data_IF_438709973265
#
_entry.id   IF_438709973265
#
_cell.length_a   1.000
_cell.length_b   1.000
_cell.length_c   1.000
_cell.angle_alpha   90.00
_cell.angle_beta   90.00
_cell.angle_gamma   90.00
#
_symmetry.space_group_name_H-M   'P 1'
#
loop_
_entity.id
_entity.type
_entity.pdbx_description
1 polymer ?
#
# COMPACT_ATOMS: atom_id res chain seq x y z
N UNK A 1 23.10 -10.20 -3.97
CA UNK A 1 23.77 -8.86 -3.45
C UNK A 1 23.13 -8.48 -1.92
N UNK A 2 24.63 -8.87 -1.38
CA UNK A 2 24.41 -8.98 0.16
C UNK A 2 23.99 -7.73 0.86
N UNK A 3 24.11 -6.90 0.47
CA UNK A 3 23.38 -5.33 0.73
C UNK A 3 22.09 -4.81 0.35
N UNK A 4 21.61 -5.17 -0.75
CA UNK A 4 20.34 -4.76 -1.13
C UNK A 4 19.45 -4.77 -0.24
N UNK A 5 18.96 -3.99 0.28
CA UNK A 5 18.02 -3.61 1.48
C UNK A 5 16.51 -3.46 0.64
N UNK A 6 15.31 -4.35 1.36
CA UNK A 6 14.13 -4.18 0.78
C UNK A 6 13.32 -3.23 1.84
N UNK A 7 12.64 -2.26 1.06
CA UNK A 7 11.58 -1.10 1.35
C UNK A 7 10.63 -1.63 1.11
N UNK A 8 9.84 -1.78 2.06
CA UNK A 8 8.62 -1.92 1.73
C UNK A 8 6.98 -0.85 1.47
N UNK A 9 6.61 -0.67 0.56
CA UNK A 9 5.36 0.40 0.60
C UNK A 9 3.88 -0.38 0.40
N UNK A 10 2.79 0.08 0.68
CA UNK A 10 1.30 -0.05 0.37
C UNK A 10 0.80 0.73 0.76
N UNK A 11 -0.64 0.73 -0.01
CA UNK A 11 -1.89 1.48 0.10
C UNK A 11 -2.94 0.69 0.45
N UNK A 12 -3.98 0.73 1.35
CA UNK A 12 -5.57 0.00 1.51
C UNK A 12 -6.38 0.84 1.87
N UNK A 13 -7.48 0.66 1.48
CA UNK A 13 -8.88 1.28 1.58
C UNK A 13 -9.10 1.10 3.04
N UNK A 14 -9.52 -0.38 3.10
CA UNK A 14 -9.72 -0.96 4.24
C UNK A 14 -9.34 -1.10 5.73
N UNK A 15 -9.63 0.14 6.48
CA UNK A 15 -9.12 0.38 8.11
C UNK A 15 -8.68 -0.97 9.13
N UNK A 16 -9.14 -1.99 8.62
CA UNK A 16 -8.69 -3.43 9.71
C UNK A 16 -7.24 -3.88 8.96
N UNK A 17 -7.36 -4.21 7.86
CA UNK A 17 -6.08 -4.25 6.75
C UNK A 17 -5.21 -3.56 6.72
N UNK A 18 -5.35 -2.49 6.85
CA UNK A 18 -4.40 -1.37 6.94
C UNK A 18 -3.97 -1.49 8.59
N UNK A 19 -4.24 -1.31 9.62
CA UNK A 19 -3.88 -1.48 10.91
C UNK A 19 -3.11 -2.47 11.19
N UNK A 20 -3.18 -3.98 10.67
CA UNK A 20 -3.12 -5.15 10.79
C UNK A 20 -1.25 -4.85 9.96
N UNK A 21 -1.82 -4.73 8.79
CA UNK A 21 -0.61 -4.53 7.88
C UNK A 21 0.30 -3.22 8.75
N UNK A 22 -0.10 -2.15 9.02
CA UNK A 22 0.86 -1.24 9.48
C UNK A 22 1.50 -1.71 11.15
N UNK A 23 0.98 -2.62 11.88
CA UNK A 23 1.53 -3.75 12.85
C UNK A 23 2.44 -4.31 12.76
N UNK A 24 2.27 -4.75 11.28
CA UNK A 24 3.07 -6.00 10.78
C UNK A 24 4.30 -5.26 10.37
N UNK A 25 4.59 -4.65 10.11
CA UNK A 25 5.53 -3.13 9.33
C UNK A 25 6.57 -2.87 11.12
N UNK A 26 6.04 -2.64 11.86
CA UNK A 26 6.48 -2.47 13.04
C UNK A 26 6.94 -3.65 14.19
N UNK A 27 6.70 -4.60 13.70
CA UNK A 27 7.00 -6.47 14.31
C UNK A 27 8.37 -6.01 13.66
N UNK A 28 8.22 -6.20 12.54
CA UNK A 28 9.59 -6.79 11.38
C UNK A 28 10.80 -5.37 11.23
N UNK A 29 10.64 -4.58 12.38
CA UNK A 29 11.19 -3.51 11.79
C UNK A 29 11.49 -2.26 10.68
N UNK A 30 10.26 -2.52 9.91
CA UNK A 30 9.79 -2.12 8.80
C UNK A 30 9.66 -0.38 9.08
N UNK A 31 9.74 0.51 7.78
CA UNK A 31 8.86 1.70 8.28
C UNK A 31 7.53 1.72 7.82
N UNK A 32 6.73 1.60 9.22
CA UNK A 32 5.35 1.57 9.05
C UNK A 32 4.96 3.08 8.31
N UNK A 33 5.33 3.94 8.26
CA UNK A 33 5.13 5.18 7.49
C UNK A 33 5.17 5.12 6.12
N UNK A 34 5.03 4.01 5.50
CA UNK A 34 5.22 3.81 3.97
C UNK A 34 4.13 3.02 3.64
N UNK A 35 3.09 2.64 5.09
CA UNK A 35 1.80 2.30 4.46
C UNK A 35 0.62 3.59 4.25
N UNK A 36 0.03 4.18 3.35
CA UNK A 36 -1.19 5.13 3.40
C UNK A 36 -2.22 4.17 3.73
N UNK A 37 -3.15 4.91 4.32
CA UNK A 37 -5.02 4.56 4.64
C UNK A 37 -5.33 5.61 3.27
N UNK A 38 -6.00 4.90 2.48
CA UNK A 38 -6.94 5.26 1.48
C UNK A 38 -7.07 4.32 -0.12
N UNK A 39 -7.80 5.02 -1.07
CA UNK A 39 -8.52 4.02 -1.66
C UNK A 39 -7.17 5.15 -3.00
N UNK A 40 -6.53 4.04 -3.49
CA UNK A 40 -5.09 3.85 -4.67
C UNK A 40 -5.83 4.68 -5.97
N UNK A 41 -7.45 4.68 -6.62
CA UNK A 41 -7.54 4.95 -7.61
C UNK A 41 -7.80 6.84 -7.27
N UNK A 42 -8.63 7.15 -5.97
CA UNK A 42 -8.93 8.51 -6.35
C UNK A 42 -7.74 9.32 -5.69
N UNK A 43 -6.83 8.50 -4.38
CA UNK A 43 -6.54 9.22 -3.87
C UNK A 43 -4.92 8.80 -3.79
N UNK A 44 -3.98 8.83 -4.75
CA UNK A 44 -2.68 7.92 -4.68
C UNK A 44 -2.24 8.57 -3.31
N UNK A 45 -1.47 7.32 -2.67
CA UNK A 45 -0.33 7.66 -1.17
C UNK A 45 0.55 7.96 -1.68
N UNK A 46 1.65 7.56 -2.96
CA UNK A 46 2.79 7.13 -3.37
C UNK A 46 3.00 8.07 -4.52
N UNK A 47 2.49 9.65 -4.88
CA UNK A 47 2.70 10.23 -5.95
C UNK A 47 3.98 10.24 -6.30
N UNK A 48 4.44 9.96 -7.68
CA UNK A 48 5.56 10.14 -8.36
C UNK A 48 6.59 9.45 -7.89
N UNK A 49 6.37 8.19 -6.70
CA UNK A 49 7.50 7.17 -6.23
C UNK A 49 7.35 6.44 -7.78
N UNK A 50 8.40 5.64 -8.08
CA UNK A 50 8.65 4.85 -8.89
C UNK A 50 9.13 3.43 -7.96
N UNK A 51 8.77 2.30 -8.22
CA UNK A 51 8.92 0.79 -7.42
C UNK A 51 9.33 -0.38 -8.41
N UNK A 52 10.45 -1.16 -7.74
CA UNK A 52 11.31 -2.10 -9.16
C UNK A 52 10.15 -2.93 -9.44
N UNK A 53 9.40 -2.88 -8.10
CA UNK A 53 8.66 -4.62 -8.26
C UNK A 53 7.16 -4.10 -7.54
N UNK A 54 5.85 -4.08 -8.39
CA UNK A 54 4.54 -4.28 -7.57
C UNK A 54 4.19 -5.70 -7.45
N UNK A 55 3.15 -5.88 -6.51
CA UNK A 55 2.46 -6.90 -6.29
C UNK A 55 0.79 -6.37 -5.69
N UNK A 56 -0.32 -6.79 -6.38
CA UNK A 56 -1.23 -6.56 -5.97
C UNK A 56 -2.30 -7.07 -5.97
N UNK A 57 -3.30 -7.46 -5.16
CA UNK A 57 -4.34 -8.47 -5.35
C UNK A 57 -5.82 -7.49 -4.79
N UNK A 58 -6.39 -6.94 -6.41
CA UNK A 58 -7.49 -5.78 -6.04
C UNK A 58 -8.39 -6.44 -6.14
N UNK A 59 -9.86 -6.53 -5.08
CA UNK A 59 -10.85 -6.85 -5.04
C UNK A 59 -11.77 -6.75 -6.24
N UNK A 60 -12.00 -8.35 -6.42
CA UNK A 60 -13.05 -8.69 -7.64
C UNK A 60 -14.18 -8.12 -7.87
N UNK A 61 -14.92 -7.33 -8.86
CA UNK A 61 -15.80 -6.55 -9.27
C UNK A 61 -16.87 -5.54 -8.62
N UNK A 62 -15.35 -4.75 -7.77
CA UNK A 62 -16.06 -3.42 -7.65
C UNK A 62 -15.83 -2.27 -8.21
N UNK A 63 -17.40 -1.93 -8.59
CA UNK A 63 -17.48 -0.79 -9.44
C UNK A 63 -17.26 0.32 -9.51
N UNK A 64 -16.00 0.38 -10.13
CA UNK A 64 -14.39 1.62 -10.28
C UNK A 64 -15.90 3.05 -10.68
N UNK A 65 -17.01 3.16 -11.22
CA UNK A 65 -17.51 4.18 -11.79
C UNK A 65 -18.25 4.81 -10.58
N UNK A 66 -18.10 4.64 -9.33
CA UNK A 66 -18.40 5.61 -7.86
C UNK A 66 -17.49 6.15 -7.65
N UNK A 67 -16.00 5.92 -7.98
CA UNK A 67 -14.82 6.46 -7.93
C UNK A 67 -14.47 7.65 -8.82
N UNK A 68 -14.87 7.60 -10.14
CA UNK A 68 -14.67 8.78 -11.23
C UNK A 68 -15.33 10.09 -10.86
N UNK A 69 -14.36 11.19 -10.80
CA UNK A 69 -14.98 12.04 -10.54
C UNK A 69 -15.48 12.92 -11.96
#
# INVERSE_FOLDING_TARGET
NQDARLSVFGQELNDESYAICKADMLIKGQDAGNIIAGNTLSDDGHPGKRFDYMLSNPPFGVEWKKVEK
#
